data_IF_002169161340
#
_entry.id   IF_002169161340
#
_cell.length_a   1.000
_cell.length_b   1.000
_cell.length_c   1.000
_cell.angle_alpha   90.00
_cell.angle_beta   90.00
_cell.angle_gamma   90.00
#
_symmetry.space_group_name_H-M   'P 1'
#
loop_
_entity.id
_entity.type
_entity.pdbx_description
1 polymer ?
#
# COMPACT_ATOMS: atom_id res chain seq x y z
N UNK A 1 14.77 11.04 -1.43
CA UNK A 1 16.03 9.31 -1.09
C UNK A 1 14.22 8.39 -2.07
N UNK A 2 15.00 8.01 -2.96
CA UNK A 2 13.84 7.71 -4.31
C UNK A 2 12.99 6.26 -3.67
N UNK A 3 11.57 6.72 -3.93
CA UNK A 3 10.91 5.39 -4.13
C UNK A 3 10.82 5.01 -5.08
N UNK A 4 10.48 3.19 -5.59
CA UNK A 4 10.06 2.64 -6.97
C UNK A 4 8.57 2.00 -6.72
N UNK A 5 8.29 2.20 -8.02
CA UNK A 5 6.59 1.74 -7.95
C UNK A 5 6.80 0.49 -8.11
N UNK A 6 6.47 -0.42 -7.74
CA UNK A 6 6.17 -1.99 -8.18
C UNK A 6 4.91 -2.67 -8.21
N UNK A 7 4.84 -3.69 -9.28
CA UNK A 7 3.24 -4.08 -9.05
C UNK A 7 2.90 -4.62 -7.97
N UNK A 8 2.34 -4.73 -7.33
CA UNK A 8 1.75 -5.91 -5.36
C UNK A 8 1.98 -6.83 -5.97
N UNK A 9 2.30 -7.99 -4.61
CA UNK A 9 2.86 -9.28 -4.11
C UNK A 9 1.89 -9.13 -3.03
N UNK A 10 1.30 -10.53 -3.17
CA UNK A 10 0.77 -10.89 -1.70
C UNK A 10 1.71 -10.38 -0.66
N UNK A 11 2.81 -10.98 -0.73
CA UNK A 11 4.25 -10.76 0.43
C UNK A 11 4.43 -9.50 1.03
N UNK A 12 4.00 -8.39 -0.21
CA UNK A 12 4.19 -6.69 0.64
C UNK A 12 3.12 -6.39 1.53
N UNK A 13 2.07 -7.13 1.59
CA UNK A 13 1.07 -6.96 2.60
C UNK A 13 1.49 -7.27 3.91
N UNK A 14 2.32 -8.36 3.80
CA UNK A 14 2.95 -9.03 5.34
C UNK A 14 4.40 -7.96 5.36
N UNK A 15 4.65 -7.54 4.40
CA UNK A 15 6.24 -6.86 5.01
C UNK A 15 6.11 -5.33 5.16
N UNK A 16 4.98 -4.79 4.91
CA UNK A 16 4.66 -3.80 5.28
C UNK A 16 4.75 -3.36 6.95
N UNK A 17 4.85 -2.62 7.40
CA UNK A 17 5.11 -2.20 8.73
C UNK A 17 4.25 -0.67 8.62
N UNK A 18 3.06 -1.34 9.07
CA UNK A 18 1.92 0.07 9.08
C UNK A 18 1.96 0.77 9.91
N UNK A 19 1.13 2.15 9.86
CA UNK A 19 1.37 3.17 10.80
C UNK A 19 0.68 2.82 11.93
N UNK A 20 0.82 3.13 13.39
CA UNK A 20 -0.04 2.99 14.11
C UNK A 20 -1.43 3.21 14.15
N UNK A 21 -1.79 4.35 13.81
CA UNK A 21 -3.34 4.55 12.71
C UNK A 21 -3.87 3.04 11.93
N UNK A 22 -3.08 2.82 11.41
CA UNK A 22 -4.02 1.26 10.75
C UNK A 22 -3.53 -0.10 11.30
N UNK A 23 -3.02 0.58 12.36
CA UNK A 23 -2.28 -1.41 13.04
C UNK A 23 -3.64 -1.99 13.48
N UNK A 24 -4.58 -1.45 13.71
CA UNK A 24 -6.07 -2.51 13.69
C UNK A 24 -5.93 -3.15 12.42
N UNK A 25 -5.68 -3.27 11.69
CA UNK A 25 -6.37 -3.67 10.02
C UNK A 25 -5.58 -5.26 10.09
N UNK A 26 -4.33 -4.90 10.90
CA UNK A 26 -3.16 -6.22 10.77
C UNK A 26 -3.81 -7.64 11.25
N UNK A 27 -4.68 -7.50 11.99
CA UNK A 27 -5.64 -8.73 12.24
C UNK A 27 -6.49 -9.59 10.83
N UNK A 28 -6.61 -8.54 10.10
CA UNK A 28 -7.32 -9.28 8.53
C UNK A 28 -5.98 -9.18 7.66
N UNK A 29 -4.88 -9.53 7.84
CA UNK A 29 -3.73 -9.46 6.75
C UNK A 29 -3.54 -11.01 6.85
N UNK A 30 -3.99 -11.66 5.69
CA UNK A 30 -4.01 -13.02 5.71
C UNK A 30 -4.19 -12.99 4.11
N UNK A 31 -3.81 -14.44 3.36
CA UNK A 31 -3.08 -14.98 2.26
C UNK A 31 -4.60 -14.53 0.95
N UNK A 32 -5.88 -14.56 1.96
CA UNK A 32 -6.98 -14.45 1.34
C UNK A 32 -7.14 -13.55 0.65
N UNK A 33 -6.89 -12.30 1.92
CA UNK A 33 -7.46 -10.82 1.63
C UNK A 33 -6.03 -10.14 0.87
N UNK A 34 -4.80 -10.86 0.87
CA UNK A 34 -4.00 -10.41 -0.57
C UNK A 34 -4.60 -10.54 -1.44
N UNK A 35 -5.26 -11.68 -2.03
CA UNK A 35 -5.68 -12.34 -2.85
C UNK A 35 -6.64 -11.75 -3.51
N UNK A 36 -7.72 -10.71 -2.55
CA UNK A 36 -8.65 -10.30 -2.68
C UNK A 36 -8.36 -8.84 -3.29
N UNK A 37 -7.38 -8.13 -2.62
CA UNK A 37 -7.04 -6.90 -2.63
C UNK A 37 -6.24 -6.99 -4.35
N UNK A 38 -5.66 -8.09 -5.27
CA UNK A 38 -5.23 -8.06 -6.08
C UNK A 38 -6.44 -8.17 -7.27
N UNK A 39 -7.24 -8.88 -6.99
CA UNK A 39 -8.66 -9.11 -7.64
C UNK A 39 -9.46 -8.25 -8.09
N UNK A 40 -9.40 -7.22 -6.57
CA UNK A 40 -10.58 -6.54 -7.02
C UNK A 40 -9.99 -4.74 -7.79
N UNK A 41 -9.20 -5.00 -8.07
CA UNK A 41 -8.15 -4.01 -9.43
C UNK A 41 -6.88 -3.60 -9.05
N UNK A 42 -6.58 -3.34 -9.68
CA UNK A 42 -5.29 -2.60 -9.99
C UNK A 42 -4.85 -2.35 -8.11
N UNK A 43 -3.76 -2.46 -8.02
CA UNK A 43 -3.14 -2.43 -6.44
C UNK A 43 -0.96 -2.50 -7.04
N UNK A 44 -0.79 -1.66 -6.10
CA UNK A 44 0.90 -1.17 -6.57
C UNK A 44 1.61 -0.94 -4.89
N UNK A 45 3.10 -1.65 -4.96
CA UNK A 45 3.61 -1.53 -3.80
C UNK A 45 4.61 -0.47 -4.16
N UNK A 46 4.93 0.62 -3.23
CA UNK A 46 6.01 1.44 -3.41
C UNK A 46 7.45 1.44 -2.62
N UNK A 47 8.60 0.76 -2.78
CA UNK A 47 9.41 0.65 -1.93
C UNK A 47 10.57 1.58 -2.41
N UNK A 48 11.89 1.13 -1.12
CA UNK A 48 13.38 1.75 -1.47
C UNK A 48 13.69 0.82 -2.13
N UNK A 49 15.16 0.85 -2.54
CA UNK A 49 15.81 -0.14 -3.14
C UNK A 49 16.26 -1.32 -2.28
N UNK A 50 16.61 -1.01 -1.08
CA UNK A 50 16.50 -1.81 -0.19
C UNK A 50 15.77 -2.73 0.95
N UNK A 51 14.14 -2.45 -0.40
CA UNK A 51 13.19 -3.60 -0.01
C UNK A 51 11.75 -3.02 1.37
N UNK A 52 12.77 -1.96 1.38
CA UNK A 52 11.84 -1.31 2.33
C UNK A 52 10.45 -1.23 1.84
N UNK A 53 9.19 -1.54 2.05
CA UNK A 53 7.96 -1.18 1.51
C UNK A 53 7.46 -0.12 2.56
N UNK A 54 7.00 0.96 2.20
CA UNK A 54 6.96 2.18 2.49
C UNK A 54 4.99 2.88 1.85
N UNK A 55 4.41 2.15 1.04
CA UNK A 55 2.93 2.41 1.18
C UNK A 55 2.51 1.25 -0.16
N UNK A 56 1.40 0.92 0.53
CA UNK A 56 0.84 0.00 -0.58
C UNK A 56 -0.90 0.67 -0.55
N UNK A 57 -0.78 0.52 -2.30
CA UNK A 57 -2.13 1.16 -2.87
C UNK A 57 -2.75 0.84 -3.35
N UNK A 58 -4.12 1.03 -3.80
CA UNK A 58 -4.84 0.30 -5.22
C UNK A 58 -6.14 1.22 -5.03
N UNK A 59 -6.83 0.64 -6.27
CA UNK A 59 -8.15 1.54 -6.78
C UNK A 59 -9.58 0.31 -7.16
N UNK A 60 -10.41 0.09 -6.38
CA UNK A 60 -11.51 -1.07 -6.57
C UNK A 60 -12.52 -0.23 -7.21
N UNK A 61 -13.34 -0.89 -8.15
CA UNK A 61 -14.36 -0.06 -8.85
C UNK A 61 -15.31 -0.39 -7.91
N UNK A 62 -16.40 0.71 -7.57
CA UNK A 62 -17.48 1.31 -6.82
C UNK A 62 -18.80 1.47 -7.37
N UNK A 63 -18.42 2.13 -8.52
CA UNK A 63 -19.52 2.68 -9.05
C UNK A 63 -19.01 2.56 -10.88
N UNK A 64 -20.50 2.70 -11.72
CA UNK A 64 -19.78 3.33 -13.05
C UNK A 64 -19.23 4.52 -12.94
N UNK A 65 -17.91 4.38 -13.98
CA UNK A 65 -16.99 5.41 -14.37
C UNK A 65 -16.38 6.06 -12.59
N UNK A 66 -16.57 5.17 -12.03
CA UNK A 66 -15.63 5.64 -10.26
C UNK A 66 -15.15 4.56 -9.74
N UNK A 67 -13.92 4.65 -8.97
CA UNK A 67 -13.33 3.51 -8.04
C UNK A 67 -13.05 4.45 -6.87
N UNK A 68 -13.31 3.87 -5.79
CA UNK A 68 -12.70 4.02 -4.32
C UNK A 68 -10.80 3.30 -4.45
N UNK A 69 -10.46 4.07 -3.97
CA UNK A 69 -9.00 4.41 -3.37
C UNK A 69 -8.83 3.78 -1.84
N UNK A 70 -7.75 2.81 -1.92
CA UNK A 70 -7.47 2.53 -0.49
C UNK A 70 -5.33 1.99 -0.86
N UNK A 71 -5.38 1.97 0.57
CA UNK A 71 -3.86 2.42 1.08
C UNK A 71 -3.50 1.73 2.27
N UNK A 72 -2.37 1.44 2.59
CA UNK A 72 -1.63 0.88 3.64
C UNK A 72 -0.71 1.75 3.61
N UNK A 73 -0.16 2.82 4.65
CA UNK A 73 0.72 3.94 4.72
C UNK A 73 1.81 3.40 5.78
N UNK A 74 3.04 2.92 5.89
CA UNK A 74 4.30 2.52 6.48
C UNK A 74 4.44 3.68 7.72
N UNK A 75 4.80 2.96 8.84
CA UNK A 75 5.18 3.98 9.85
C UNK A 75 6.60 5.02 9.60
N UNK A 76 7.36 4.37 8.58
CA UNK A 76 8.55 4.98 8.23
C UNK A 76 8.16 5.77 7.01
N UNK A 77 6.92 5.93 6.70
CA UNK A 77 6.74 7.10 5.32
C UNK A 77 6.97 8.67 5.86
N UNK A 78 6.93 8.82 6.67
CA UNK A 78 7.02 10.63 6.98
C UNK A 78 7.89 11.30 6.44
N UNK A 79 9.34 10.59 6.30
CA UNK A 79 10.26 11.41 5.57
C UNK A 79 10.21 11.31 3.80
N UNK A 80 9.23 10.47 3.36
CA UNK A 80 9.15 10.38 1.84
C UNK A 80 7.44 11.45 1.39
N UNK A 81 6.67 11.98 2.66
CA UNK A 81 5.47 12.39 2.07
C UNK A 81 5.71 14.15 2.29
N UNK A 82 7.24 14.79 2.55
CA UNK A 82 7.56 15.68 2.08
C UNK A 82 8.05 16.07 1.07
N UNK A 83 8.26 15.00 0.04
CA UNK A 83 8.69 15.25 -1.44
C UNK A 83 7.33 14.86 -2.16
N UNK A 84 6.59 14.84 -1.57
CA UNK A 84 5.08 14.48 -2.36
C UNK A 84 4.26 15.90 -1.95
N UNK A 85 4.19 16.37 -0.68
CA UNK A 85 3.28 17.07 -0.16
C UNK A 85 4.00 19.14 -0.40
N UNK A 86 5.09 19.09 -0.39
CA UNK A 86 5.80 20.07 -0.64
C UNK A 86 6.26 20.45 -1.96
N UNK A 87 5.28 19.94 -3.39
CA UNK A 87 5.93 20.57 -4.58
C UNK A 87 4.61 21.44 -4.76
#
# INVERSE_FOLDING_TARGET
>A
MTLEMNPFRPADLFAIDVQPAQAWMTPSFDPCYADELTAAGPCFTFARPCGLVVFIGGAVPFMEGAALAWSFISEAAGPHMLEITRR
#
